data_IF_183993948259
#
_entry.id   IF_183993948259
#
_cell.length_a   1.000
_cell.length_b   1.000
_cell.length_c   1.000
_cell.angle_alpha   90.00
_cell.angle_beta   90.00
_cell.angle_gamma   90.00
#
_symmetry.space_group_name_H-M   'P 1'
#
loop_
_entity.id
_entity.type
_entity.pdbx_description
1 polymer ?
#
# COMPACT_ATOMS: atom_id res chain seq x y z
N UNK A 1 -18.76 8.24 54.67
CA UNK A 1 -18.96 8.39 53.31
C UNK A 1 -18.79 7.18 52.24
N UNK A 2 -19.79 7.07 51.75
CA UNK A 2 -19.28 5.81 50.63
C UNK A 2 -18.29 6.26 49.52
N UNK A 3 -16.55 5.70 49.78
CA UNK A 3 -15.82 5.71 48.96
C UNK A 3 -16.87 5.22 47.21
N UNK A 4 -16.91 6.12 46.13
CA UNK A 4 -17.91 5.23 45.34
C UNK A 4 -16.68 5.33 44.14
N UNK A 5 -16.28 4.73 43.28
CA UNK A 5 -15.48 5.21 41.56
C UNK A 5 -16.11 6.25 40.81
N UNK A 6 -15.22 7.83 40.76
CA UNK A 6 -15.22 8.32 40.01
C UNK A 6 -14.95 8.88 38.80
N UNK A 7 -15.75 9.48 37.74
CA UNK A 7 -14.80 8.86 36.18
C UNK A 7 -14.28 10.54 35.98
N UNK A 8 -12.98 10.76 35.73
CA UNK A 8 -12.03 11.96 35.67
C UNK A 8 -13.11 12.88 34.55
N UNK A 9 -12.43 14.07 34.26
CA UNK A 9 -12.52 15.05 33.62
C UNK A 9 -11.78 14.44 32.10
N UNK A 10 -10.70 13.89 32.24
CA UNK A 10 -10.19 13.64 30.69
C UNK A 10 -10.88 12.29 30.24
N UNK A 11 -11.32 11.26 31.31
CA UNK A 11 -12.33 10.29 30.36
C UNK A 11 -13.78 10.63 30.16
N UNK A 12 -14.39 11.80 30.56
CA UNK A 12 -15.14 12.25 29.92
C UNK A 12 -15.28 13.26 28.90
N UNK A 13 -14.01 13.84 28.82
CA UNK A 13 -13.86 14.93 27.41
C UNK A 13 -13.57 13.42 26.23
N UNK A 14 -12.59 12.69 26.88
CA UNK A 14 -12.16 11.31 26.12
C UNK A 14 -13.30 10.63 25.16
N UNK A 15 -14.45 10.45 26.17
CA UNK A 15 -15.29 9.97 25.57
C UNK A 15 -16.40 10.65 24.57
N UNK A 16 -16.90 11.58 25.57
CA UNK A 16 -17.77 12.83 24.46
C UNK A 16 -16.54 12.76 22.96
N UNK A 17 -15.23 13.37 23.10
CA UNK A 17 -14.55 12.91 21.64
C UNK A 17 -14.92 11.50 20.97
N UNK A 18 -14.87 11.03 21.29
CA UNK A 18 -14.57 9.53 20.63
C UNK A 18 -16.40 9.22 19.83
N UNK A 19 -17.29 9.52 20.66
CA UNK A 19 -18.78 9.18 20.49
C UNK A 19 -19.12 10.70 19.29
N UNK A 20 -18.78 11.73 19.46
CA UNK A 20 -18.90 12.78 18.26
C UNK A 20 -17.85 12.60 17.10
N UNK A 21 -16.43 11.88 17.06
CA UNK A 21 -16.04 11.19 16.29
C UNK A 21 -16.66 10.29 15.36
N UNK A 22 -17.31 9.53 15.91
CA UNK A 22 -17.59 8.07 15.51
C UNK A 22 -19.16 8.30 14.73
N UNK A 23 -19.45 9.31 15.21
CA UNK A 23 -21.16 9.84 14.40
C UNK A 23 -21.05 10.78 13.29
N UNK A 24 -19.76 11.81 13.29
CA UNK A 24 -19.48 12.11 11.88
C UNK A 24 -19.12 11.42 11.44
N UNK A 25 -18.06 10.24 11.13
CA UNK A 25 -17.62 9.43 10.40
C UNK A 25 -18.34 8.54 10.13
N UNK A 26 -19.41 8.04 10.65
CA UNK A 26 -20.20 6.83 10.61
C UNK A 26 -21.42 7.44 8.79
N UNK A 27 -21.32 8.54 8.80
CA UNK A 27 -21.85 8.79 7.40
C UNK A 27 -21.08 8.56 5.92
N UNK A 28 -20.08 8.24 6.71
CA UNK A 28 -18.39 8.04 5.14
C UNK A 28 -17.97 6.52 5.03
N UNK A 29 -18.26 6.00 7.01
CA UNK A 29 -17.02 5.29 6.90
C UNK A 29 -18.12 3.75 8.12
N UNK A 30 -17.81 2.85 7.48
CA UNK A 30 -17.84 1.61 8.69
C UNK A 30 -17.28 1.90 9.68
N UNK A 31 -17.49 2.84 11.21
CA UNK A 31 -16.68 2.89 11.81
C UNK A 31 -16.13 1.98 13.26
N UNK A 32 -15.47 0.53 13.45
CA UNK A 32 -15.45 0.08 14.34
C UNK A 32 -14.24 0.78 15.82
N UNK A 33 -14.70 0.85 16.48
CA UNK A 33 -13.77 1.13 17.80
C UNK A 33 -13.27 0.00 18.13
N UNK A 34 -12.31 0.03 18.47
CA UNK A 34 -11.18 -0.34 19.60
C UNK A 34 -11.38 -0.79 21.00
N UNK A 35 -11.45 -1.82 21.29
CA UNK A 35 -12.16 -1.89 22.78
C UNK A 35 -10.57 -1.62 23.34
N UNK A 36 -11.17 -0.67 24.61
CA UNK A 36 -10.03 -0.75 25.34
C UNK A 36 -8.99 -1.63 26.19
N UNK A 37 -9.42 -2.58 26.39
CA UNK A 37 -8.37 -3.95 26.36
C UNK A 37 -7.09 -4.18 26.04
N UNK A 38 -7.36 -3.68 24.44
CA UNK A 38 -6.66 -4.29 22.84
C UNK A 38 -6.17 -2.58 23.20
N UNK A 39 -6.17 -1.33 23.43
CA UNK A 39 -5.69 0.01 23.06
C UNK A 39 -4.16 -0.08 23.14
N UNK A 40 -3.70 -0.33 21.90
CA UNK A 40 -1.99 0.31 22.13
C UNK A 40 -2.18 1.23 20.82
N UNK A 41 -2.92 2.34 21.10
CA UNK A 41 -2.82 4.16 20.40
C UNK A 41 -3.48 3.97 19.50
N UNK A 42 -4.69 2.84 19.10
CA UNK A 42 -5.97 3.44 18.34
C UNK A 42 -7.30 3.11 18.57
N UNK A 43 -8.07 4.36 18.32
CA UNK A 43 -9.39 4.27 19.02
C UNK A 43 -9.70 3.75 17.93
N UNK A 44 -9.60 4.03 16.96
CA UNK A 44 -11.17 3.32 15.64
C UNK A 44 -10.28 2.89 14.55
N UNK A 45 -10.97 2.06 13.77
CA UNK A 45 -10.29 1.65 12.88
C UNK A 45 -11.61 2.20 11.45
N UNK A 46 -11.65 2.44 10.74
CA UNK A 46 -12.61 3.16 10.00
C UNK A 46 -12.25 2.61 8.44
N UNK A 47 -13.74 2.29 7.61
CA UNK A 47 -13.39 1.57 6.16
C UNK A 47 -14.00 2.35 5.31
N UNK A 48 -13.85 3.16 4.45
CA UNK A 48 -14.48 4.33 3.68
C UNK A 48 -15.25 3.42 2.82
N UNK A 49 -16.75 4.11 2.88
CA UNK A 49 -18.24 3.59 1.97
C UNK A 49 -17.96 4.46 0.79
N UNK A 50 -18.82 3.93 0.17
CA UNK A 50 -19.34 4.41 -1.69
C UNK A 50 -20.93 3.98 -1.50
N UNK A 51 -21.20 5.49 -1.25
CA UNK A 51 -22.69 5.11 -0.72
C UNK A 51 -23.48 4.04 0.36
N UNK A 52 -23.73 2.86 0.10
CA UNK A 52 -24.05 2.28 1.33
C UNK A 52 -23.20 0.65 0.75
N UNK A 53 -22.26 0.85 0.31
CA UNK A 53 -21.24 -0.06 0.12
C UNK A 53 -19.78 0.08 0.76
N UNK A 54 -19.42 -1.12 1.28
CA UNK A 54 -17.79 -1.01 1.77
C UNK A 54 -16.48 -1.10 0.83
N UNK A 55 -15.78 -0.14 0.94
CA UNK A 55 -14.47 -0.25 -0.23
C UNK A 55 -13.53 -1.15 -0.56
N UNK A 56 -13.26 -1.98 0.94
CA UNK A 56 -12.05 -2.51 1.84
C UNK A 56 -10.90 -1.47 1.58
N UNK A 57 -11.11 -0.20 1.51
CA UNK A 57 -10.45 0.91 2.19
C UNK A 57 -9.97 1.24 3.34
N UNK A 58 -9.46 0.75 4.16
CA UNK A 58 -9.06 0.98 5.78
C UNK A 58 -8.00 1.87 6.49
N UNK A 59 -8.63 2.57 7.23
CA UNK A 59 -7.72 4.08 8.11
C UNK A 59 -7.90 3.55 9.62
N UNK A 60 -6.71 3.84 10.36
CA UNK A 60 -7.10 3.67 11.77
C UNK A 60 -6.72 5.28 12.23
N UNK A 61 -7.87 5.21 13.12
CA UNK A 61 -7.35 6.77 13.79
C UNK A 61 -7.29 6.43 15.32
N UNK A 62 -6.48 7.85 16.02
CA UNK A 62 -6.47 7.95 17.33
C UNK A 62 -7.00 9.24 17.06
N UNK A 63 -8.45 9.27 18.01
CA UNK A 63 -9.00 10.21 18.64
C UNK A 63 -8.16 11.17 20.07
N UNK A 64 -8.35 12.09 20.19
CA UNK A 64 -7.88 12.87 21.27
C UNK A 64 -8.88 14.39 21.81
N UNK A 65 -9.23 14.11 22.43
CA UNK A 65 -10.50 15.02 23.13
C UNK A 65 -10.12 16.02 23.51
N UNK A 66 -10.40 17.62 23.45
CA UNK A 66 -10.12 18.62 23.98
C UNK A 66 -11.30 19.17 24.21
N UNK A 67 -11.74 19.62 25.50
CA UNK A 67 -13.04 20.62 25.85
C UNK A 67 -13.13 21.67 24.90
N UNK A 68 -12.10 22.87 24.54
CA UNK A 68 -11.51 23.86 23.73
C UNK A 68 -10.09 23.53 23.45
N UNK A 69 -9.98 23.60 21.90
CA UNK A 69 -8.78 22.89 21.60
C UNK A 69 -7.73 24.54 21.68
N UNK A 70 -6.68 24.13 22.45
CA UNK A 70 -5.47 25.58 22.15
C UNK A 70 -4.78 25.95 21.26
N UNK A 71 -5.20 26.55 19.97
CA UNK A 71 -4.26 27.07 18.90
C UNK A 71 -3.48 27.63 19.50
N UNK A 72 -1.94 27.06 19.06
CA UNK A 72 -0.95 28.04 18.81
C UNK A 72 -0.47 28.17 17.38
N UNK A 73 -0.27 29.83 17.26
CA UNK A 73 -0.08 30.10 15.88
C UNK A 73 -1.02 29.63 14.62
N UNK A 74 -0.52 28.60 14.16
CA UNK A 74 -0.86 27.19 13.01
C UNK A 74 -1.27 26.36 13.14
N UNK A 75 -1.12 26.08 14.40
CA UNK A 75 -1.23 24.17 14.62
C UNK A 75 -1.39 24.16 16.38
N UNK A 76 -1.83 22.92 16.21
CA UNK A 76 -1.84 22.29 18.38
C UNK A 76 -1.18 21.10 17.92
N UNK A 77 -0.41 21.14 19.26
CA UNK A 77 1.00 20.57 20.00
C UNK A 77 0.29 19.18 20.51
N UNK A 78 0.44 17.93 19.94
CA UNK A 78 -0.29 16.90 20.61
C UNK A 78 1.31 16.38 20.81
N UNK A 79 1.92 15.41 21.87
CA UNK A 79 2.69 15.10 22.52
C UNK A 79 2.47 13.50 22.25
N UNK A 80 3.00 12.41 21.75
CA UNK A 80 3.16 11.08 21.36
C UNK A 80 3.98 10.22 21.84
N UNK A 81 3.73 9.26 22.15
CA UNK A 81 4.56 8.24 22.76
C UNK A 81 5.57 7.40 21.54
N UNK A 82 6.95 7.73 21.75
CA UNK A 82 7.41 6.80 20.38
C UNK A 82 7.16 5.06 20.60
N UNK A 83 6.57 4.71 21.33
CA UNK A 83 6.42 3.23 21.11
C UNK A 83 4.66 3.41 20.58
N UNK A 84 3.78 4.29 20.72
CA UNK A 84 2.71 4.20 19.60
C UNK A 84 3.07 4.62 18.67
N UNK A 85 4.18 5.58 17.83
CA UNK A 85 4.16 5.90 16.58
C UNK A 85 4.96 4.74 16.05
N UNK A 86 5.54 4.12 17.04
CA UNK A 86 6.49 3.05 16.37
C UNK A 86 5.09 1.90 15.80
N UNK A 87 3.95 1.59 16.73
CA UNK A 87 2.97 0.81 16.66
C UNK A 87 1.96 1.27 15.14
N UNK A 88 2.17 2.71 15.07
CA UNK A 88 1.27 3.22 13.75
C UNK A 88 1.84 3.38 12.67
N UNK A 89 3.29 3.31 12.70
CA UNK A 89 4.22 2.79 11.82
C UNK A 89 4.23 1.46 10.85
N UNK A 90 3.59 0.34 12.11
CA UNK A 90 4.02 -1.16 11.87
C UNK A 90 2.31 -1.38 11.57
N UNK A 91 1.83 -0.65 11.06
CA UNK A 91 -0.28 -0.74 10.92
C UNK A 91 0.24 -0.68 9.20
N UNK A 92 -0.57 -1.32 8.64
CA UNK A 92 -1.02 -1.43 7.48
C UNK A 92 -1.94 -0.44 6.64
N UNK A 93 -2.51 0.05 7.45
CA UNK A 93 -3.33 0.95 7.42
C UNK A 93 -3.01 2.50 7.75
N UNK A 94 -3.22 3.52 6.86
CA UNK A 94 -2.64 4.81 7.17
C UNK A 94 -3.49 4.86 8.96
N UNK A 95 -2.42 5.71 10.01
CA UNK A 95 -2.99 6.41 10.98
C UNK A 95 -3.14 7.57 11.12
N UNK A 96 -4.28 7.79 11.13
CA UNK A 96 -4.38 9.73 11.62
C UNK A 96 -4.58 9.71 13.07
N UNK A 97 -4.23 11.40 13.38
CA UNK A 97 -3.96 11.81 14.60
C UNK A 97 -5.28 12.72 14.10
N UNK A 98 -6.45 12.55 15.34
CA UNK A 98 -7.87 13.38 14.89
C UNK A 98 -7.82 13.98 16.20
N UNK A 99 -7.64 15.55 16.59
CA UNK A 99 -8.11 16.34 18.19
C UNK A 99 -9.17 16.75 17.60
N UNK A 100 -10.43 16.21 18.08
CA UNK A 100 -11.44 17.03 18.07
C UNK A 100 -12.07 17.70 20.00
N UNK A 101 -12.02 18.70 18.96
CA UNK A 101 -12.85 20.39 19.87
C UNK A 101 -14.06 20.15 20.21
N UNK A 102 -14.38 19.69 21.68
CA UNK A 102 -15.72 19.15 21.84
C UNK A 102 -16.70 20.52 21.71
N UNK A 103 -16.48 21.51 22.17
CA UNK A 103 -16.75 22.69 22.69
C UNK A 103 -17.40 23.28 21.54
N UNK A 104 -16.62 22.90 20.23
CA UNK A 104 -17.07 23.62 19.48
C UNK A 104 -17.01 22.94 18.14
N UNK A 105 -17.30 21.54 18.47
CA UNK A 105 -17.93 20.72 17.36
C UNK A 105 -16.30 20.88 15.94
N UNK A 106 -15.52 21.20 16.24
CA UNK A 106 -14.32 20.92 15.45
C UNK A 106 -13.07 19.80 15.41
N UNK A 107 -12.71 19.19 14.16
CA UNK A 107 -11.82 18.22 14.04
C UNK A 107 -10.35 18.47 13.36
N UNK A 108 -9.49 18.66 13.99
CA UNK A 108 -8.17 19.06 13.31
C UNK A 108 -7.38 17.68 13.14
N UNK A 109 -6.65 17.59 11.92
CA UNK A 109 -6.15 16.63 11.87
C UNK A 109 -4.63 16.51 11.39
N UNK A 110 -4.25 14.93 11.42
CA UNK A 110 -2.67 15.20 11.18
C UNK A 110 -2.34 13.86 10.79
N UNK A 111 -1.44 13.71 9.52
CA UNK A 111 -1.26 12.14 8.92
C UNK A 111 0.41 12.00 9.43
N UNK A 112 0.76 11.14 10.84
CA UNK A 112 1.94 11.33 11.58
C UNK A 112 2.92 11.10 10.49
N UNK A 113 2.85 10.07 9.81
CA UNK A 113 3.73 9.20 9.11
C UNK A 113 4.80 10.70 8.22
N UNK A 114 3.96 11.48 7.68
CA UNK A 114 4.27 12.45 6.94
C UNK A 114 5.13 13.23 7.35
N UNK A 115 5.11 13.94 9.06
CA UNK A 115 5.64 14.76 9.82
C UNK A 115 6.62 14.17 10.12
N UNK A 116 6.62 12.85 11.06
CA UNK A 116 7.84 12.11 11.21
C UNK A 116 8.73 11.70 9.49
N UNK A 117 8.14 11.37 8.85
CA UNK A 117 9.40 11.52 7.16
C UNK A 117 10.38 12.92 7.07
N UNK A 118 9.43 14.30 7.36
CA UNK A 118 10.08 15.51 7.58
C UNK A 118 10.93 15.39 8.74
N UNK A 119 11.20 14.66 9.53
CA UNK A 119 12.06 15.13 10.54
C UNK A 119 13.51 14.49 9.97
N UNK A 120 14.16 15.19 9.61
CA UNK A 120 15.63 14.97 8.60
C UNK A 120 16.32 14.24 10.07
N UNK A 121 16.36 14.34 11.26
CA UNK A 121 16.90 13.82 12.02
C UNK A 121 16.81 12.82 12.47
N UNK A 122 17.56 11.56 12.12
CA UNK A 122 16.93 10.13 12.83
C UNK A 122 17.05 9.64 14.15
N UNK A 123 17.34 10.83 14.91
CA UNK A 123 16.98 10.62 16.62
C UNK A 123 15.97 10.40 17.36
N UNK A 124 14.79 10.70 16.73
CA UNK A 124 13.29 11.22 17.28
C UNK A 124 13.25 9.71 17.69
N UNK A 125 13.33 8.55 17.44
CA UNK A 125 12.90 7.19 18.14
C UNK A 125 13.86 6.76 19.16
N UNK A 126 14.87 7.32 19.54
CA UNK A 126 15.24 7.54 20.89
C UNK A 126 14.76 8.39 22.16
N UNK A 127 13.93 9.35 21.67
CA UNK A 127 12.84 9.82 23.02
C UNK A 127 11.93 8.95 22.97
N UNK A 128 11.26 9.88 24.96
CA UNK A 128 10.06 8.78 25.15
C UNK A 128 8.78 9.47 24.14
N UNK A 129 8.87 10.73 23.74
CA UNK A 129 7.77 11.22 23.08
C UNK A 129 8.26 12.33 21.72
N UNK A 130 7.20 12.46 21.29
CA UNK A 130 7.65 12.87 19.80
C UNK A 130 6.26 14.64 19.47
N UNK A 131 6.59 15.54 19.97
CA UNK A 131 5.23 16.43 19.28
C UNK A 131 4.64 16.04 18.43
N UNK A 132 3.68 15.76 18.02
CA UNK A 132 3.40 16.04 16.64
C UNK A 132 2.51 17.47 16.34
N UNK A 133 2.73 18.21 15.58
CA UNK A 133 1.59 18.86 14.99
C UNK A 133 0.93 19.01 13.82
N UNK A 134 -0.45 19.09 14.60
CA UNK A 134 -2.08 18.99 14.07
C UNK A 134 -2.23 20.37 13.59
N UNK A 135 -1.77 20.58 11.34
CA UNK A 135 -1.88 22.23 11.52
C UNK A 135 -3.64 22.45 11.55
N UNK A 136 -4.17 23.48 11.97
CA UNK A 136 -5.53 24.19 12.10
C UNK A 136 -5.89 24.21 10.21
N UNK A 137 -5.54 24.09 9.19
CA UNK A 137 -5.86 24.32 8.02
C UNK A 137 -6.52 23.19 7.73
N UNK A 138 -6.12 21.98 7.96
CA UNK A 138 -6.04 20.60 8.13
C UNK A 138 -7.40 20.64 8.90
N UNK A 139 -8.85 21.17 9.07
CA UNK A 139 -9.85 20.89 9.93
C UNK A 139 -11.29 21.31 8.76
N UNK A 140 -12.05 20.34 9.90
CA UNK A 140 -13.94 20.39 9.43
C UNK A 140 -14.32 20.44 10.25
N UNK A 141 -15.69 21.10 10.55
CA UNK A 141 -16.77 20.89 11.28
C UNK A 141 -17.52 19.64 11.67
N UNK A 142 -18.45 19.09 12.35
CA UNK A 142 -19.54 18.58 12.30
C UNK A 142 -20.29 18.37 11.10
N UNK A 143 -20.56 19.04 10.73
CA UNK A 143 -21.67 18.79 9.43
C UNK A 143 -20.78 19.13 8.39
N UNK A 144 -19.94 18.42 7.55
CA UNK A 144 -19.49 17.87 6.31
C UNK A 144 -20.44 17.15 5.38
N UNK A 145 -20.76 16.72 4.13
CA UNK A 145 -21.29 16.38 3.39
C UNK A 145 -20.44 15.29 2.56
N UNK A 146 -19.09 15.71 2.81
CA UNK A 146 -18.40 14.44 2.21
C UNK A 146 -16.66 14.68 2.88
N UNK A 147 -16.13 13.52 3.28
CA UNK A 147 -15.29 12.99 4.06
C UNK A 147 -14.16 14.28 3.19
N UNK A 148 -12.46 14.62 4.01
CA UNK A 148 -12.30 15.70 3.44
C UNK A 148 -10.73 14.75 2.61
N UNK A 149 -11.12 15.34 0.93
CA UNK A 149 -10.71 14.83 0.25
C UNK A 149 -9.13 14.62 0.05
N UNK A 150 -8.31 14.97 0.97
CA UNK A 150 -6.73 15.00 1.58
C UNK A 150 -6.95 13.51 2.24
N UNK A 151 -7.56 13.48 3.37
CA UNK A 151 -7.53 12.35 3.96
C UNK A 151 -8.13 10.97 2.77
N UNK A 152 -9.34 11.30 2.05
CA UNK A 152 -9.63 10.36 1.25
C UNK A 152 -8.36 10.18 0.16
N UNK A 153 -7.76 10.96 -0.38
CA UNK A 153 -6.02 10.77 -0.99
C UNK A 153 -5.18 10.12 -0.30
N UNK A 154 -4.98 10.61 0.88
CA UNK A 154 -3.84 9.74 1.51
C UNK A 154 -4.83 8.20 1.64
N UNK A 155 -5.86 8.10 2.22
CA UNK A 155 -6.31 6.69 2.25
C UNK A 155 -6.19 5.91 0.70
N UNK A 156 -6.53 6.57 0.07
CA UNK A 156 -6.31 6.40 -1.58
C UNK A 156 -4.71 5.38 -1.58
N UNK A 157 -4.07 6.41 -1.36
CA UNK A 157 -2.37 6.53 -1.95
C UNK A 157 -2.17 5.44 -0.55
N UNK A 158 -2.16 5.11 -0.12
CA UNK A 158 -1.93 4.22 1.44
C UNK A 158 -2.04 3.11 1.27
N UNK A 159 -3.22 2.76 0.84
CA UNK A 159 -4.65 1.89 0.75
C UNK A 159 -3.66 0.64 -0.14
N UNK A 160 -2.74 -0.29 0.66
CA UNK A 160 -2.99 -1.23 -0.12
C UNK A 160 -3.55 -1.48 -1.47
N UNK A 161 -3.56 -1.58 -2.37
CA UNK A 161 -4.19 -2.48 -3.32
C UNK A 161 -5.04 -3.60 -2.62
N UNK A 162 -5.95 -3.74 -2.64
CA UNK A 162 -7.06 -4.75 -1.45
C UNK A 162 -6.42 -5.72 -1.67
N UNK A 163 -5.78 -6.46 -0.41
CA UNK A 163 -5.16 -8.03 -0.69
C UNK A 163 -6.94 -8.76 -0.58
N UNK A 164 -7.31 -9.45 -1.33
CA UNK A 164 -8.33 -10.43 -1.26
C UNK A 164 -7.61 -11.32 -0.76
N UNK A 165 -7.40 -11.37 0.82
CA UNK A 165 -6.59 -11.97 1.56
C UNK A 165 -5.75 -11.77 1.88
N UNK A 166 -5.51 -10.99 3.46
CA UNK A 166 -5.31 -11.73 4.52
C UNK A 166 -3.44 -11.66 4.43
N UNK A 167 -2.53 -10.98 3.80
CA UNK A 167 -1.15 -11.34 4.08
C UNK A 167 -0.55 -9.80 4.02
N UNK A 168 -0.17 -9.62 5.48
CA UNK A 168 -0.30 -8.08 5.43
C UNK A 168 2.01 -8.05 5.55
N UNK A 169 2.29 -9.16 5.36
CA UNK A 169 3.94 -9.78 5.15
C UNK A 169 4.05 -9.37 3.60
N UNK A 170 3.34 -9.22 2.62
CA UNK A 170 3.49 -9.41 1.10
C UNK A 170 3.12 -7.74 0.78
N UNK A 171 3.13 -7.09 1.66
CA UNK A 171 3.40 -5.34 1.27
C UNK A 171 4.56 -4.74 1.50
N UNK A 172 5.29 -5.21 2.57
CA UNK A 172 6.75 -5.34 3.11
C UNK A 172 7.19 -6.12 2.29
N UNK A 173 7.12 -6.85 1.80
CA UNK A 173 7.90 -7.72 0.95
C UNK A 173 8.20 -7.03 -0.44
N UNK A 174 6.86 -6.49 -0.86
CA UNK A 174 6.67 -5.80 -2.26
C UNK A 174 7.81 -4.62 -2.16
N UNK A 175 7.46 -3.79 -1.22
CA UNK A 175 8.15 -2.20 -0.85
C UNK A 175 9.96 -2.61 -0.49
N UNK A 176 10.15 -4.09 -0.22
CA UNK A 176 11.82 -3.95 0.40
C UNK A 176 12.15 -5.31 -1.24
N UNK A 177 10.80 -5.63 -1.96
CA UNK A 177 11.57 -5.85 -3.35
C UNK A 177 12.14 -5.02 -4.28
N UNK A 178 11.24 -3.91 -4.18
CA UNK A 178 11.68 -2.49 -5.18
C UNK A 178 13.12 -1.94 -4.62
N UNK A 179 13.02 -1.79 -3.20
CA UNK A 179 14.35 -1.64 -2.51
C UNK A 179 15.50 -2.00 -3.34
N UNK A 180 15.74 -3.26 -2.90
CA UNK A 180 16.67 -4.34 -3.12
C UNK A 180 16.77 -3.92 -5.20
N UNK A 181 15.71 -3.58 -5.71
CA UNK A 181 15.94 -3.44 -6.96
C UNK A 181 16.84 -2.48 -7.78
N UNK A 182 16.12 -1.10 -6.76
CA UNK A 182 16.82 -0.16 -6.65
C UNK A 182 18.56 -0.38 -6.74
N UNK A 183 18.96 -0.84 -5.42
CA UNK A 183 20.06 -1.12 -5.03
C UNK A 183 21.21 -2.30 -5.91
N UNK A 184 20.56 -3.37 -6.34
CA UNK A 184 21.31 -4.47 -6.60
C UNK A 184 21.65 -4.18 -8.35
N UNK A 185 20.56 -3.29 -9.11
CA UNK A 185 20.56 -3.68 -10.24
C UNK A 185 19.90 -1.88 -11.17
N UNK A 186 19.99 -0.61 -10.17
CA UNK A 186 19.40 0.58 -10.73
C UNK A 186 18.39 0.13 -11.49
N UNK A 187 17.12 -0.15 -10.72
CA UNK A 187 15.62 -0.87 -11.37
C UNK A 187 14.63 0.04 -10.95
N UNK A 188 13.66 0.35 -11.68
CA UNK A 188 12.68 1.05 -10.80
C UNK A 188 11.43 0.56 -11.17
N UNK A 189 10.21 0.95 -10.74
CA UNK A 189 8.99 0.44 -10.66
C UNK A 189 8.47 0.48 -12.40
N UNK A 190 8.53 -0.44 -12.78
CA UNK A 190 7.94 -0.20 -14.09
C UNK A 190 6.43 0.69 -14.50
N UNK A 191 6.39 1.53 -15.34
CA UNK A 191 5.17 1.98 -15.91
C UNK A 191 4.23 1.16 -16.93
N UNK A 192 2.99 1.59 -17.22
CA UNK A 192 2.00 0.79 -18.00
C UNK A 192 3.10 1.19 -19.36
N UNK A 193 3.14 -0.06 -20.33
CA UNK A 193 2.41 -0.95 -20.19
C UNK A 193 3.47 -1.91 -19.39
N UNK A 194 4.34 -1.93 -19.20
CA UNK A 194 5.10 -3.16 -18.61
C UNK A 194 4.79 -3.25 -17.23
N UNK A 195 3.93 -2.66 -16.73
CA UNK A 195 3.36 -2.58 -14.97
C UNK A 195 2.66 -3.85 -15.18
N UNK A 196 2.84 -5.03 -14.29
CA UNK A 196 1.94 -6.03 -14.19
C UNK A 196 1.85 -6.52 -15.18
N UNK A 197 2.53 -7.55 -16.24
CA UNK A 197 2.80 -7.89 -17.86
C UNK A 197 1.56 -8.88 -17.33
N UNK A 198 0.99 -9.27 -16.51
CA UNK A 198 0.63 -10.47 -16.27
C UNK A 198 -1.34 -10.44 -16.81
N UNK A 199 -1.83 -9.05 -16.52
CA UNK A 199 -2.79 -7.86 -16.86
C UNK A 199 -3.50 -8.56 -18.15
N UNK A 200 -2.53 -9.10 -19.29
CA UNK A 200 -2.55 -9.10 -20.60
C UNK A 200 -3.19 -10.49 -21.22
N UNK A 201 -2.82 -11.31 -19.98
CA UNK A 201 -3.01 -12.73 -19.82
C UNK A 201 -4.99 -13.26 -20.66
N UNK A 202 -5.16 -13.40 -21.16
CA UNK A 202 -6.74 -13.65 -21.44
C UNK A 202 -7.32 -12.97 -22.49
N UNK A 203 -6.61 -11.72 -22.46
CA UNK A 203 -7.19 -10.75 -23.64
C UNK A 203 -6.93 -11.29 -24.83
N UNK A 204 -8.49 -10.87 -25.47
CA UNK A 204 -8.17 -10.77 -26.95
C UNK A 204 -7.09 -10.27 -27.62
N UNK A 205 -6.23 -10.50 -28.96
CA UNK A 205 -5.45 -9.58 -29.54
C UNK A 205 -5.47 -8.20 -29.77
N UNK A 206 -7.11 -8.02 -29.99
CA UNK A 206 -7.17 -6.64 -30.64
C UNK A 206 -7.30 -5.87 -29.30
N UNK A 207 -7.79 -6.23 -28.33
CA UNK A 207 -8.12 -5.48 -26.95
C UNK A 207 -6.31 -5.58 -26.22
N UNK A 208 -5.42 -6.35 -26.43
CA UNK A 208 -4.18 -6.63 -25.97
C UNK A 208 -3.44 -5.33 -26.32
N UNK A 209 -3.68 -5.60 -28.34
CA UNK A 209 -3.31 -4.52 -29.12
C UNK A 209 -3.24 -2.75 -28.83
N UNK A 210 -4.66 -2.96 -28.30
CA UNK A 210 -5.17 -1.35 -28.31
C UNK A 210 -4.62 -0.82 -26.92
N UNK A 211 -5.01 -1.73 -25.58
CA UNK A 211 -4.15 -1.08 -24.35
C UNK A 211 -2.62 -0.98 -24.63
N UNK A 212 -1.72 -1.55 -25.20
CA UNK A 212 -0.37 -1.38 -25.29
C UNK A 212 0.15 -0.56 -26.74
N UNK A 213 -0.79 -0.21 -27.15
CA UNK A 213 -0.66 0.83 -28.61
C UNK A 213 0.20 0.17 -29.24
N UNK A 214 0.60 -1.04 -29.86
CA UNK A 214 0.90 -1.76 -30.44
C UNK A 214 0.30 -2.87 -31.69
N UNK A 215 0.82 -3.03 -33.29
CA UNK A 215 0.05 -3.83 -33.95
C UNK A 215 0.77 -5.25 -33.43
N UNK A 216 -0.34 -6.18 -33.63
CA UNK A 216 0.28 -7.54 -33.72
C UNK A 216 0.70 -7.82 -35.08
N UNK A 217 1.92 -8.75 -35.47
CA UNK A 217 2.35 -9.36 -35.81
C UNK A 217 1.72 -10.72 -36.80
N UNK A 218 2.32 -11.07 -38.45
CA UNK A 218 1.19 -12.25 -38.65
C UNK A 218 1.05 -13.60 -38.39
N UNK A 219 1.98 -13.72 -36.71
CA UNK A 219 1.38 -14.72 -36.21
C UNK A 219 0.39 -14.23 -35.32
N UNK A 220 -0.01 -12.99 -34.97
CA UNK A 220 -0.54 -12.48 -33.75
C UNK A 220 -0.20 -12.18 -32.81
N UNK A 221 1.05 -12.46 -32.72
CA UNK A 221 2.08 -11.57 -31.58
C UNK A 221 2.04 -9.84 -31.33
N UNK A 222 2.28 -9.65 -30.66
CA UNK A 222 2.60 -7.89 -30.21
C UNK A 222 3.92 -7.94 -28.99
N UNK A 223 4.40 -7.15 -30.23
CA UNK A 223 5.76 -6.67 -29.60
C UNK A 223 6.01 -5.30 -28.52
N UNK A 224 6.43 -5.29 -27.78
CA UNK A 224 6.16 -3.53 -27.44
C UNK A 224 8.02 -3.36 -26.67
N UNK A 225 8.52 -1.96 -27.72
CA UNK A 225 9.37 -2.09 -27.08
C UNK A 225 10.17 -0.43 -26.20
N UNK A 226 10.71 -0.72 -25.34
CA UNK A 226 11.24 1.11 -24.56
C UNK A 226 12.79 0.81 -24.61
N UNK A 227 13.55 1.79 -23.90
CA UNK A 227 14.48 1.95 -23.67
C UNK A 227 14.88 1.25 -22.50
N UNK A 228 13.97 0.06 -21.49
CA UNK A 228 14.11 -0.22 -20.42
C UNK A 228 13.81 -1.30 -20.28
N UNK A 229 13.25 -1.84 -21.60
CA UNK A 229 12.50 -3.04 -21.49
C UNK A 229 11.82 -3.10 -22.57
N UNK A 230 11.79 -4.74 -23.08
CA UNK A 230 11.14 -5.61 -24.28
C UNK A 230 10.47 -6.54 -23.96
N UNK A 231 9.16 -6.12 -24.27
CA UNK A 231 7.94 -7.06 -23.79
C UNK A 231 6.87 -7.90 -25.31
N UNK A 232 7.26 -9.03 -24.92
CA UNK A 232 6.57 -9.90 -25.95
C UNK A 232 5.10 -10.62 -24.63
N UNK A 233 4.18 -10.21 -25.90
CA UNK A 233 2.79 -10.51 -25.75
C UNK A 233 2.47 -11.99 -26.78
N UNK A 234 2.56 -13.29 -26.33
CA UNK A 234 2.91 -14.24 -27.37
C UNK A 234 1.04 -14.77 -27.69
N UNK A 235 0.39 -14.84 -28.64
CA UNK A 235 -1.22 -15.33 -28.67
C UNK A 235 -1.08 -16.75 -29.16
N UNK A 236 -1.87 -17.25 -28.21
CA UNK A 236 -2.66 -18.81 -29.16
C UNK A 236 -4.14 -18.98 -29.17
N UNK A 237 -4.70 -18.90 -30.19
CA UNK A 237 -5.80 -18.48 -30.71
C UNK A 237 -5.99 -16.89 -30.94
N UNK A 238 -7.12 -16.72 -30.22
CA UNK A 238 -7.19 -15.44 -30.50
C UNK A 238 -7.15 -14.61 -29.52
N UNK A 239 -6.47 -14.92 -28.13
CA UNK A 239 -5.87 -14.69 -27.03
C UNK A 239 -4.30 -14.40 -26.92
N UNK A 240 -4.30 -13.88 -25.64
CA UNK A 240 -2.62 -13.69 -25.34
C UNK A 240 -2.87 -14.92 -23.94
N UNK A 241 -1.67 -15.52 -24.48
CA UNK A 241 -1.78 -17.07 -23.45
C UNK A 241 -0.33 -17.00 -22.39
N UNK A 242 0.63 -15.93 -23.42
CA UNK A 242 1.98 -16.24 -22.97
C UNK A 242 2.54 -14.86 -23.03
N UNK A 243 3.31 -14.35 -21.60
CA UNK A 243 3.85 -12.67 -21.77
C UNK A 243 5.49 -13.03 -21.09
N UNK A 244 6.40 -12.86 -22.15
CA UNK A 244 7.37 -12.46 -21.95
C UNK A 244 8.44 -10.89 -21.45
N UNK A 245 8.79 -10.10 -20.31
CA UNK A 245 9.25 -9.11 -20.23
C UNK A 245 10.69 -9.24 -20.25
N UNK A 246 11.52 -8.60 -21.14
CA UNK A 246 13.20 -8.65 -21.10
C UNK A 246 13.71 -7.16 -20.05
N UNK A 247 14.51 -7.27 -19.33
CA UNK A 247 14.61 -6.34 -18.44
C UNK A 247 15.99 -5.49 -18.91
N UNK A 248 16.39 -4.92 -19.87
CA UNK A 248 17.34 -4.24 -20.95
C UNK A 248 18.61 -3.72 -20.22
N UNK A 249 18.10 -3.04 -18.64
CA UNK A 249 19.55 -2.65 -17.95
C UNK A 249 20.07 -3.46 -17.21
N UNK A 250 20.03 -5.04 -17.05
CA UNK A 250 20.31 -5.81 -16.50
C UNK A 250 21.45 -6.91 -17.15
N UNK A 251 21.29 -6.56 -18.72
CA UNK A 251 22.42 -7.14 -19.73
C UNK A 251 23.91 -6.38 -19.47
N UNK A 252 24.98 -7.36 -19.70
CA UNK A 252 24.70 -8.69 -19.89
C UNK A 252 24.79 -9.40 -18.72
N UNK A 253 23.95 -10.40 -18.17
CA UNK A 253 23.92 -11.16 -17.19
C UNK A 253 24.47 -12.91 -17.73
N UNK A 254 25.12 -13.62 -16.54
CA UNK A 254 25.86 -14.90 -17.18
C UNK A 254 24.70 -15.83 -15.69
N UNK A 255 24.37 -17.16 -16.99
CA UNK A 255 23.77 -17.97 -16.27
C UNK A 255 24.40 -18.57 -14.88
N UNK A 256 25.95 -18.21 -14.89
CA UNK A 256 26.57 -18.57 -13.56
C UNK A 256 26.26 -17.61 -12.25
N UNK A 257 25.70 -16.96 -12.99
CA UNK A 257 25.87 -15.99 -11.62
C UNK A 257 23.97 -15.38 -11.10
N UNK A 258 24.35 -15.70 -9.75
CA UNK A 258 23.11 -15.47 -9.10
C UNK A 258 22.39 -14.26 -8.80
N UNK A 259 21.09 -14.36 -8.85
CA UNK A 259 20.07 -13.61 -9.00
C UNK A 259 19.02 -13.09 -8.29
N UNK A 260 18.08 -12.24 -7.97
CA UNK A 260 17.37 -11.57 -6.31
C UNK A 260 16.28 -11.97 -7.54
N UNK A 261 15.42 -12.98 -8.14
CA UNK A 261 14.18 -12.82 -8.26
C UNK A 261 13.34 -11.80 -7.63
N UNK A 262 13.09 -12.08 -6.47
CA UNK A 262 11.91 -11.50 -5.63
C UNK A 262 11.97 -9.94 -5.93
N UNK A 263 13.31 -9.26 -6.41
CA UNK A 263 13.60 -7.77 -7.25
C UNK A 263 13.01 -7.26 -8.17
N UNK A 264 13.53 -9.04 -8.77
CA UNK A 264 13.03 -8.35 -10.39
C UNK A 264 11.23 -8.90 -10.50
N UNK A 265 10.83 -9.41 -9.84
CA UNK A 265 9.11 -9.67 -9.59
C UNK A 265 8.92 -8.07 -8.83
N UNK A 266 8.93 -7.18 -8.43
CA UNK A 266 9.30 -6.50 -7.76
C UNK A 266 9.34 -4.62 -8.59
N UNK A 267 9.86 -5.37 -9.64
CA UNK A 267 9.85 -4.08 -10.57
C UNK A 267 9.14 -4.19 -11.66
N UNK A 268 7.77 -5.12 -12.03
CA UNK A 268 6.86 -5.75 -12.31
C UNK A 268 5.35 -5.68 -11.51
N UNK A 269 5.56 -5.08 -10.25
CA UNK A 269 4.88 -4.24 -9.58
C UNK A 269 4.07 -6.16 -9.12
N UNK A 270 5.05 -7.13 -9.16
CA UNK A 270 4.33 -8.40 -8.57
C UNK A 270 5.12 -8.89 -7.41
N UNK A 271 4.59 -9.02 -6.32
CA UNK A 271 4.46 -9.14 -4.89
C UNK A 271 4.78 -10.49 -4.67
N UNK A 272 6.48 -10.63 -4.18
CA UNK A 272 6.92 -12.36 -4.29
C UNK A 272 6.45 -12.98 -3.09
N UNK A 273 5.40 -12.55 -1.63
CA UNK A 273 5.05 -13.17 -0.77
C UNK A 273 3.24 -13.99 -1.83
N UNK A 274 2.73 -13.39 -2.66
CA UNK A 274 1.62 -14.38 -2.83
C UNK A 274 2.06 -15.19 -4.52
N UNK A 275 3.43 -15.62 -3.63
CA UNK A 275 3.63 -16.51 -5.27
C UNK A 275 4.46 -17.51 -4.01
N UNK A 276 3.72 -18.92 -4.07
CA UNK A 276 4.79 -20.17 -4.02
C UNK A 276 5.80 -20.64 -4.75
N UNK A 277 7.19 -20.76 -4.58
CA UNK A 277 8.43 -20.62 -4.97
C UNK A 277 8.69 -22.13 -4.93
N UNK A 278 8.86 -22.70 -6.51
CA UNK A 278 8.52 -23.88 -6.87
C UNK A 278 9.84 -24.31 -7.45
N UNK A 279 10.54 -23.72 -7.80
CA UNK A 279 11.69 -24.21 -7.91
C UNK A 279 13.12 -23.26 -8.03
N UNK A 280 14.24 -23.44 -7.46
CA UNK A 280 15.16 -22.28 -7.33
C UNK A 280 16.46 -22.82 -7.96
N UNK A 281 17.00 -22.38 -8.86
CA UNK A 281 18.19 -22.69 -9.63
C UNK A 281 19.30 -21.34 -10.35
N UNK A 282 20.33 -21.42 -10.16
CA UNK A 282 21.49 -20.32 -10.41
C UNK A 282 21.08 -19.47 -11.57
N UNK A 283 20.34 -19.80 -12.61
CA UNK A 283 19.35 -18.88 -13.81
C UNK A 283 18.02 -19.03 -14.09
N UNK A 284 17.75 -19.45 -13.37
CA UNK A 284 16.37 -19.93 -13.41
C UNK A 284 15.50 -20.44 -12.04
N UNK A 285 14.44 -19.12 -11.90
CA UNK A 285 13.33 -19.19 -10.56
C UNK A 285 12.00 -19.79 -11.10
N UNK A 286 11.03 -20.76 -10.56
CA UNK A 286 9.68 -21.10 -10.69
C UNK A 286 9.00 -20.65 -9.70
N UNK A 287 7.73 -19.42 -9.92
CA UNK A 287 6.67 -19.39 -9.11
C UNK A 287 5.29 -19.77 -9.58
N UNK A 288 4.57 -20.18 -8.76
CA UNK A 288 2.99 -20.49 -8.65
C UNK A 288 2.60 -19.32 -8.49
N UNK A 289 1.41 -18.35 -8.97
CA UNK A 289 0.41 -17.77 -8.38
C UNK A 289 -1.13 -18.87 -8.60
N UNK A 290 -1.40 -19.28 -7.38
CA UNK A 290 -2.46 -20.27 -7.14
C UNK A 290 -3.61 -19.27 -7.80
N UNK A 291 -3.70 -18.22 -7.46
CA UNK A 291 -5.13 -17.01 -7.15
C UNK A 291 -5.21 -16.70 -8.48
N UNK A 292 -4.30 -16.70 -9.45
CA UNK A 292 -3.90 -16.11 -11.12
C UNK A 292 -4.23 -17.76 -11.69
N UNK A 293 -3.86 -18.68 -11.22
CA UNK A 293 -3.44 -19.74 -11.93
C UNK A 293 -2.75 -19.81 -13.25
N UNK A 294 -1.85 -19.11 -12.72
CA UNK A 294 -0.25 -18.77 -13.67
C UNK A 294 0.71 -19.32 -12.92
N UNK A 295 1.79 -20.22 -13.96
CA UNK A 295 3.29 -20.11 -13.56
C UNK A 295 4.61 -19.16 -14.08
N UNK A 296 4.94 -18.44 -12.92
CA UNK A 296 5.59 -17.18 -13.41
C UNK A 296 7.28 -18.08 -13.21
N UNK A 297 8.36 -17.60 -14.51
CA UNK A 297 9.56 -17.78 -14.86
C UNK A 297 10.25 -16.47 -14.49
N UNK A 298 11.39 -16.31 -13.82
CA UNK A 298 12.28 -15.22 -13.33
C UNK A 298 13.63 -16.36 -13.97
N UNK A 299 14.23 -15.80 -15.22
CA UNK A 299 15.46 -16.05 -15.80
C UNK A 299 16.38 -15.46 -16.81
N UNK A 300 17.85 -16.30 -16.61
CA UNK A 300 18.38 -15.73 -17.42
C UNK A 300 18.55 -16.37 -18.61
N UNK A 301 18.08 -16.71 -20.15
CA UNK A 301 17.84 -17.34 -21.19
C UNK A 301 19.05 -17.75 -21.54
N UNK A 302 20.40 -17.13 -21.63
CA UNK A 302 21.85 -17.58 -21.97
C UNK A 302 23.02 -16.60 -21.50
N UNK A 303 24.01 -16.75 -21.53
CA UNK A 303 25.19 -15.92 -21.65
C UNK A 303 24.93 -14.57 -21.95
N UNK A 304 25.22 -13.53 -21.55
CA UNK A 304 24.91 -12.46 -21.94
C UNK A 304 23.63 -11.26 -22.33
N UNK A 305 22.60 -12.50 -21.90
CA UNK A 305 21.21 -12.17 -22.42
C UNK A 305 21.10 -11.06 -20.96
N UNK A 306 19.85 -10.21 -20.94
CA UNK A 306 19.14 -9.63 -19.74
C UNK A 306 18.25 -11.13 -18.81
N UNK A 307 18.14 -10.23 -17.88
CA UNK A 307 17.03 -10.94 -17.12
C UNK A 307 15.64 -11.23 -17.63
N UNK A 308 15.08 -11.83 -17.89
CA UNK A 308 13.63 -11.88 -18.22
C UNK A 308 12.39 -12.49 -17.11
N UNK A 309 11.35 -12.16 -17.36
CA UNK A 309 10.24 -12.77 -16.55
C UNK A 309 8.63 -13.12 -17.72
N UNK A 310 8.47 -14.72 -17.53
CA UNK A 310 7.79 -14.83 -18.56
C UNK A 310 6.41 -15.35 -17.15
N UNK A 311 5.35 -15.36 -18.35
CA UNK A 311 4.41 -15.52 -17.19
C UNK A 311 3.03 -16.39 -18.43
N UNK A 312 2.82 -17.42 -17.80
CA UNK A 312 1.91 -18.66 -18.47
C UNK A 312 0.59 -19.28 -18.01
N UNK A 313 -0.32 -19.34 -18.73
CA UNK A 313 -1.61 -20.13 -17.88
C UNK A 313 -1.82 -21.23 -18.13
N UNK A 314 -0.85 -21.63 -19.27
CA UNK A 314 -1.13 -23.16 -19.65
C UNK A 314 -0.19 -24.20 -19.16
N UNK A 315 0.97 -23.97 -18.03
CA UNK A 315 2.07 -24.22 -17.26
C UNK A 315 1.58 -24.32 -15.74
N UNK A 316 0.60 -24.27 -15.31
CA UNK A 316 0.05 -23.86 -14.09
C UNK A 316 -0.12 -25.19 -13.51
N UNK A 317 0.16 -25.46 -12.56
CA UNK A 317 0.10 -26.75 -11.72
C UNK A 317 0.98 -28.46 -12.31
N UNK A 318 1.86 -28.05 -13.78
CA UNK A 318 1.93 -29.15 -14.55
C UNK A 318 3.72 -29.55 -13.57
#
# INVERSE_FOLDING_TARGET
MTKLPKRTKSQKIGTSAADLLSYVFAEFCNVIPVPQERDLGIDFICEVMQDEYPTGKLFNIQCKGKEEAKVEIDSITVPIKVATLNYWLLQPNPTFLIVVDCQNACFYWSFPQDFLCSLHNKNWQEQQTVSIRVPIQNQFGQNINILPTQIVSIVNSNASVTPKNGDYLGTLTLGDAIDRAAIDYGLYVFKSPFHRPFQYIGMTIANAARVVNAKPNQAGNIIVESEEAHMLLEAEGNFINYVDIELKKTAPWSQKRPFNSKAILGVLSINPAELELARKQTDFHTYYDHKRKLKIGVSCQYDGAPLSVGFSSKYYGA
#
